data_IF_516945758961
#
_entry.id   IF_516945758961
#
_cell.length_a   1.000
_cell.length_b   1.000
_cell.length_c   1.000
_cell.angle_alpha   90.00
_cell.angle_beta   90.00
_cell.angle_gamma   90.00
#
_symmetry.space_group_name_H-M   'P 1'
#
loop_
_entity.id
_entity.type
_entity.pdbx_description
1 polymer ?
#
# COMPACT_ATOMS: atom_id res chain seq x y z
N UNK A 1 6.44 -15.66 32.61
CA UNK A 1 7.14 -14.83 32.93
C UNK A 1 7.44 -13.76 33.54
N UNK A 2 8.46 -13.16 34.51
CA UNK A 2 8.39 -12.39 35.86
C UNK A 2 7.93 -10.79 35.33
N UNK A 3 6.87 -10.33 35.75
CA UNK A 3 6.30 -9.04 35.75
C UNK A 3 7.50 -7.92 35.67
N UNK A 4 8.43 -7.75 36.02
CA UNK A 4 10.07 -6.80 35.96
C UNK A 4 11.04 -6.96 35.24
N UNK A 5 10.76 -7.61 34.07
CA UNK A 5 11.77 -7.06 32.77
C UNK A 5 11.02 -6.52 31.83
N UNK A 6 11.35 -5.43 31.39
CA UNK A 6 11.11 -4.62 30.30
C UNK A 6 10.82 -5.71 29.10
N UNK A 7 9.78 -5.58 28.49
CA UNK A 7 9.57 -6.66 27.28
C UNK A 7 9.50 -5.64 26.20
N UNK A 8 9.69 -4.64 26.11
CA UNK A 8 9.06 -3.48 24.97
C UNK A 8 10.19 -2.07 25.22
N UNK A 9 10.98 -2.32 24.28
CA UNK A 9 11.55 -1.05 24.30
C UNK A 9 11.91 0.33 22.63
N UNK A 10 11.31 1.31 23.07
CA UNK A 10 11.65 2.30 22.19
C UNK A 10 12.77 3.49 22.21
N UNK A 11 13.27 3.13 20.53
CA UNK A 11 14.43 4.05 20.27
C UNK A 11 14.21 4.91 19.25
N UNK A 12 14.72 6.21 19.30
CA UNK A 12 14.63 7.44 18.37
C UNK A 12 16.17 7.64 18.32
N UNK A 13 17.03 7.64 16.63
CA UNK A 13 18.08 7.88 16.19
C UNK A 13 18.32 9.36 16.65
N UNK A 14 19.76 9.62 16.96
CA UNK A 14 20.18 10.95 17.58
C UNK A 14 19.87 11.57 18.72
N UNK A 15 19.06 10.69 19.82
CA UNK A 15 18.18 11.52 20.82
C UNK A 15 18.94 10.64 22.48
N UNK A 16 19.66 11.08 22.89
CA UNK A 16 20.54 11.02 24.13
C UNK A 16 18.99 11.29 25.39
N UNK A 17 18.32 10.19 25.23
CA UNK A 17 17.72 10.60 26.49
C UNK A 17 16.64 8.96 26.77
N UNK A 18 17.24 8.59 27.92
CA UNK A 18 15.52 7.37 27.96
C UNK A 18 14.81 7.41 28.30
N UNK A 19 13.90 6.78 27.23
CA UNK A 19 12.70 6.58 27.10
C UNK A 19 12.10 5.12 27.85
N UNK A 20 11.36 5.92 28.46
CA UNK A 20 10.46 4.09 28.74
C UNK A 20 9.23 4.33 28.23
N UNK A 21 8.66 2.86 27.75
CA UNK A 21 7.41 2.30 26.90
C UNK A 21 6.76 2.52 27.70
N UNK A 22 5.18 2.81 27.75
CA UNK A 22 3.97 3.17 28.41
C UNK A 22 3.43 2.11 27.88
N UNK A 23 3.43 2.04 26.75
CA UNK A 23 1.79 1.41 25.80
C UNK A 23 2.01 1.29 24.46
N UNK A 24 2.02 0.58 23.78
CA UNK A 24 1.96 1.12 22.17
C UNK A 24 0.53 0.76 21.36
N UNK A 25 0.30 1.21 20.17
CA UNK A 25 -0.86 0.50 19.61
C UNK A 25 -1.00 0.33 18.20
N UNK A 26 -0.89 -0.65 17.52
CA UNK A 26 -0.41 -0.81 16.00
C UNK A 26 -1.52 -0.52 15.24
N UNK A 27 -1.65 -0.02 13.87
CA UNK A 27 -2.81 0.12 12.55
C UNK A 27 -1.97 -0.18 11.41
N UNK A 28 -2.52 -0.65 10.68
CA UNK A 28 -2.13 -1.36 9.02
C UNK A 28 -1.10 -1.85 8.96
N UNK A 29 -0.20 -2.69 10.55
CA UNK A 29 0.44 -3.81 10.29
C UNK A 29 0.12 -4.83 8.98
N UNK A 30 -0.25 -4.47 8.39
CA UNK A 30 -0.62 -5.67 7.35
C UNK A 30 0.44 -5.57 5.70
N UNK A 31 0.17 -6.86 5.07
CA UNK A 31 0.64 -7.10 3.42
C UNK A 31 0.39 -5.15 2.67
N UNK A 32 1.64 -4.91 2.03
CA UNK A 32 1.39 -3.47 1.39
C UNK A 32 0.81 -2.55 1.53
N UNK A 33 0.76 -2.70 2.85
CA UNK A 33 0.60 -1.07 3.13
C UNK A 33 1.51 -0.67 4.62
N UNK A 34 1.33 1.06 4.14
CA UNK A 34 1.90 1.72 5.61
C UNK A 34 1.27 1.20 6.76
N UNK A 35 2.37 0.96 7.38
CA UNK A 35 2.05 0.80 9.14
C UNK A 35 2.07 2.16 9.60
N UNK A 36 1.31 1.79 11.00
CA UNK A 36 1.42 3.22 11.79
C UNK A 36 1.34 2.38 13.06
N UNK A 37 2.24 2.97 13.71
CA UNK A 37 2.54 2.89 15.46
C UNK A 37 1.77 4.03 15.99
N UNK A 38 1.28 4.11 17.61
CA UNK A 38 0.93 5.31 18.04
C UNK A 38 1.88 4.62 19.41
N UNK A 39 2.57 5.23 19.86
CA UNK A 39 3.73 4.39 20.97
C UNK A 39 3.83 5.44 22.23
N UNK A 40 3.31 5.59 23.75
CA UNK A 40 3.24 6.34 24.68
C UNK A 40 4.79 5.90 25.56
N UNK A 41 5.58 6.95 25.38
CA UNK A 41 6.57 7.04 26.29
C UNK A 41 7.00 7.78 27.59
N UNK A 42 7.51 7.72 28.41
CA UNK A 42 7.76 8.96 29.62
C UNK A 42 9.48 8.89 29.40
N UNK A 43 9.65 9.99 29.76
CA UNK A 43 11.01 10.74 30.21
C UNK A 43 11.19 11.59 31.26
N UNK A 44 12.14 11.51 31.60
CA UNK A 44 12.60 12.60 32.35
C UNK A 44 12.96 13.85 31.88
N UNK A 45 13.53 14.04 30.65
CA UNK A 45 13.83 15.36 30.01
C UNK A 45 12.98 15.63 28.98
N UNK A 46 13.07 17.31 29.16
CA UNK A 46 12.10 17.71 27.78
C UNK A 46 13.52 17.22 26.49
N UNK A 47 12.18 16.54 25.29
CA UNK A 47 12.58 16.15 24.37
C UNK A 47 13.12 17.51 23.56
N UNK A 48 14.02 17.38 22.40
CA UNK A 48 14.04 18.27 21.42
C UNK A 48 12.72 17.70 20.09
N UNK A 49 12.97 18.47 19.12
CA UNK A 49 12.21 18.44 17.98
C UNK A 49 12.95 16.72 17.64
N UNK A 50 11.66 16.04 17.45
CA UNK A 50 11.86 14.58 17.04
C UNK A 50 11.36 13.89 15.75
N UNK A 51 10.82 15.13 15.24
CA UNK A 51 10.10 15.14 13.84
C UNK A 51 11.25 14.54 12.53
N UNK A 52 10.37 13.55 12.17
CA UNK A 52 11.18 12.85 10.81
C UNK A 52 12.61 12.26 11.11
N UNK A 53 13.24 11.83 12.28
CA UNK A 53 14.00 10.74 13.00
C UNK A 53 13.40 9.46 12.68
N UNK A 54 14.49 8.43 12.22
CA UNK A 54 14.15 7.79 12.45
C UNK A 54 14.02 7.10 13.91
N UNK A 55 13.30 5.62 13.68
CA UNK A 55 13.04 5.22 15.32
C UNK A 55 12.98 3.59 15.25
N UNK A 56 13.03 3.08 16.40
CA UNK A 56 12.51 1.17 16.20
C UNK A 56 12.09 1.08 17.46
N UNK A 57 10.96 0.33 17.47
CA UNK A 57 10.70 -0.52 18.53
C UNK A 57 10.82 -1.96 18.45
N UNK A 58 11.59 -2.20 19.45
CA UNK A 58 11.84 -3.45 20.34
C UNK A 58 11.11 -4.06 20.80
N UNK A 59 10.50 -5.20 20.70
CA UNK A 59 10.15 -6.37 21.14
C UNK A 59 11.33 -7.65 21.83
N UNK A 60 11.09 -7.55 23.36
CA UNK A 60 12.11 -8.45 24.01
C UNK A 60 11.73 -9.85 23.98
N UNK A 61 11.43 -10.33 23.15
CA UNK A 61 10.54 -11.80 23.52
C UNK A 61 11.99 -13.23 23.55
N UNK A 62 11.60 -14.41 23.03
CA UNK A 62 12.89 -15.33 23.11
C UNK A 62 13.95 -14.82 21.91
N UNK A 63 13.27 -14.06 21.11
CA UNK A 63 14.21 -13.28 20.11
C UNK A 63 13.85 -11.79 20.38
N UNK A 64 14.76 -11.31 19.91
CA UNK A 64 14.62 -9.49 19.60
C UNK A 64 13.92 -9.36 18.59
N UNK A 65 12.54 -8.79 18.27
CA UNK A 65 12.61 -8.26 17.24
C UNK A 65 12.02 -6.87 16.85
N UNK A 66 12.04 -6.30 15.51
CA UNK A 66 12.57 -5.03 15.70
C UNK A 66 11.51 -4.89 14.60
N UNK A 67 11.02 -3.53 14.57
CA UNK A 67 9.95 -2.49 14.10
C UNK A 67 10.22 -1.19 13.71
N UNK A 68 11.03 -0.77 12.90
CA UNK A 68 11.72 0.26 12.16
C UNK A 68 10.70 1.20 11.15
N UNK A 69 10.86 2.62 11.65
CA UNK A 69 9.87 3.45 11.49
C UNK A 69 10.58 5.19 11.15
N UNK A 70 9.69 6.16 10.97
CA UNK A 70 9.75 7.32 10.96
C UNK A 70 8.96 8.29 11.79
N UNK A 71 9.47 8.98 12.63
CA UNK A 71 8.56 10.00 13.61
C UNK A 71 7.82 10.99 12.47
N UNK A 72 6.39 10.88 12.31
CA UNK A 72 6.14 11.60 11.57
C UNK A 72 5.01 12.59 12.65
N UNK A 73 4.50 12.47 13.55
CA UNK A 73 3.93 13.21 14.66
C UNK A 73 4.40 12.84 16.00
N UNK A 74 4.35 13.80 16.76
CA UNK A 74 4.26 13.92 18.64
C UNK A 74 3.76 14.70 19.25
N UNK A 75 3.26 14.75 20.49
CA UNK A 75 2.48 15.19 21.17
C UNK A 75 3.52 15.17 22.74
N UNK A 76 3.57 16.08 23.35
CA UNK A 76 3.93 16.15 24.57
C UNK A 76 2.60 16.42 25.43
N UNK A 77 2.65 15.94 27.00
CA UNK A 77 1.91 16.69 27.88
C UNK A 77 2.81 16.70 29.21
N UNK A 78 2.50 17.37 30.28
CA UNK A 78 3.02 16.88 31.37
C UNK A 78 2.13 15.77 31.98
N UNK A 79 3.22 15.08 32.70
CA UNK A 79 2.61 14.05 33.63
C UNK A 79 1.99 14.90 35.05
N UNK A 80 1.29 13.99 35.86
CA UNK A 80 0.67 14.18 37.01
C UNK A 80 2.30 13.76 37.87
N UNK A 81 3.22 13.52 37.17
CA UNK A 81 4.30 13.55 38.22
C UNK A 81 5.37 14.58 38.02
N UNK A 82 5.60 15.57 39.05
CA UNK A 82 6.56 16.53 39.03
C UNK A 82 7.95 16.12 38.08
N UNK A 83 8.93 16.48 37.17
CA UNK A 83 9.91 15.97 36.34
C UNK A 83 9.85 14.81 35.77
N UNK A 84 8.36 14.18 35.10
CA UNK A 84 8.40 13.37 34.10
C UNK A 84 7.56 14.28 33.17
N UNK A 85 7.87 13.67 31.66
CA UNK A 85 6.96 14.22 30.67
C UNK A 85 6.84 13.09 30.09
N UNK A 86 5.45 12.89 29.29
CA UNK A 86 4.93 12.20 28.74
C UNK A 86 4.63 12.21 27.38
N UNK A 87 5.09 11.41 26.32
CA UNK A 87 5.05 11.72 24.57
C UNK A 87 4.14 10.70 24.23
N UNK A 88 3.32 11.47 23.45
CA UNK A 88 2.61 10.21 21.89
C UNK A 88 3.34 10.56 20.60
N UNK A 89 4.08 9.48 20.84
CA UNK A 89 4.51 9.46 18.88
C UNK A 89 3.87 8.55 18.19
N UNK A 90 3.98 9.10 17.18
CA UNK A 90 3.11 8.40 16.07
C UNK A 90 4.24 8.26 14.96
N UNK A 91 4.51 6.82 14.93
CA UNK A 91 6.22 5.82 13.99
C UNK A 91 5.02 5.43 12.36
N UNK A 92 5.64 5.94 11.51
CA UNK A 92 5.43 5.14 10.14
C UNK A 92 6.25 4.49 9.91
N UNK A 93 5.97 3.15 8.48
CA UNK A 93 6.80 3.00 7.41
C UNK A 93 8.03 4.18 7.19
N UNK A 94 9.51 3.63 6.77
CA UNK A 94 9.96 4.55 6.37
C UNK A 94 9.19 4.95 4.50
N UNK A 95 8.20 4.49 3.93
CA UNK A 95 7.89 4.83 2.72
C UNK A 95 7.02 6.04 3.41
N UNK A 96 6.80 6.18 4.51
CA UNK A 96 5.80 7.33 4.57
C UNK A 96 6.34 8.62 3.95
N UNK A 97 7.68 8.95 3.89
CA UNK A 97 8.29 10.51 3.26
C UNK A 97 7.52 10.58 1.55
N UNK A 98 7.30 9.47 0.94
CA UNK A 98 7.32 9.36 -0.45
C UNK A 98 5.48 9.39 -0.17
N UNK A 99 4.36 9.72 0.59
CA UNK A 99 3.61 10.73 0.84
C UNK A 99 3.37 11.67 0.46
N UNK A 100 4.55 12.83 0.63
CA UNK A 100 4.38 14.03 1.12
C UNK A 100 4.12 15.03 0.22
N UNK A 101 5.04 14.49 -1.19
CA UNK A 101 5.34 15.17 -1.95
C UNK A 101 4.73 15.00 -3.42
N UNK A 102 3.86 15.90 -4.07
CA UNK A 102 2.85 15.65 -5.68
C UNK A 102 3.56 15.81 -6.66
N UNK A 103 4.17 14.79 -7.30
CA UNK A 103 4.70 15.18 -9.16
C UNK A 103 3.95 14.85 -10.45
N UNK A 104 4.69 15.42 -10.88
CA UNK A 104 4.16 15.25 -12.53
C UNK A 104 5.33 14.74 -13.22
N UNK A 105 5.35 13.27 -13.63
CA UNK A 105 6.49 13.14 -14.37
C UNK A 105 6.42 11.71 -15.55
N UNK A 106 7.15 11.67 -16.34
CA UNK A 106 6.65 10.70 -17.56
C UNK A 106 8.02 9.99 -17.61
N UNK A 107 7.47 8.44 -17.82
CA UNK A 107 8.11 7.44 -17.89
C UNK A 107 7.90 6.74 -19.24
N UNK A 108 8.97 6.51 -20.16
CA UNK A 108 9.31 6.10 -21.49
C UNK A 108 9.56 5.13 -21.41
N UNK A 109 9.67 4.19 -22.44
CA UNK A 109 9.94 2.23 -22.23
C UNK A 109 10.73 1.97 -21.38
N UNK A 110 9.91 2.30 -19.85
CA UNK A 110 10.27 1.40 -18.96
C UNK A 110 9.37 0.20 -18.26
N UNK A 111 9.69 -1.08 -17.72
CA UNK A 111 9.49 -2.00 -16.90
C UNK A 111 8.94 -1.10 -15.80
N UNK A 112 7.99 -2.01 -15.83
CA UNK A 112 7.29 -1.35 -13.92
C UNK A 112 7.99 -1.60 -12.63
N UNK A 113 9.43 -2.75 -12.70
CA UNK A 113 10.28 -2.63 -11.83
C UNK A 113 11.30 -1.80 -12.46
N UNK A 114 11.78 -1.01 -13.31
CA UNK A 114 12.85 0.00 -13.83
C UNK A 114 12.29 1.17 -13.00
N UNK A 115 10.57 1.53 -13.38
CA UNK A 115 9.80 2.55 -12.69
C UNK A 115 10.56 2.77 -10.78
N UNK A 116 9.83 1.68 -10.42
CA UNK A 116 9.79 1.24 -8.84
C UNK A 116 11.38 1.45 -8.44
N UNK A 117 12.61 1.08 -9.02
CA UNK A 117 13.56 1.02 -9.14
C UNK A 117 14.09 2.62 -8.81
N UNK A 118 13.79 3.42 -9.78
CA UNK A 118 13.83 4.74 -9.91
C UNK A 118 12.87 6.06 -8.36
N UNK A 119 12.39 5.21 -8.18
CA UNK A 119 11.02 6.01 -6.85
C UNK A 119 12.03 5.42 -5.88
N UNK A 120 12.43 4.22 -5.40
CA UNK A 120 12.99 3.89 -4.69
C UNK A 120 14.46 4.23 -4.32
N UNK A 121 15.21 4.93 -5.29
CA UNK A 121 16.76 4.96 -5.25
C UNK A 121 17.23 5.44 -3.86
N UNK A 122 16.07 5.92 -3.06
CA UNK A 122 17.19 6.57 -1.68
C UNK A 122 16.75 5.63 -0.47
N UNK A 123 15.78 3.70 -0.76
CA UNK A 123 15.49 3.50 0.10
C UNK A 123 16.35 1.79 0.22
N UNK A 124 16.37 1.10 0.83
CA UNK A 124 16.66 -0.39 0.92
C UNK A 124 15.40 -1.08 0.64
N UNK A 125 15.84 -1.78 -0.62
CA UNK A 125 14.64 -2.76 -1.01
C UNK A 125 15.74 -4.01 -1.62
N UNK A 126 14.75 -5.13 -1.77
CA UNK A 126 15.26 -6.39 -2.39
C UNK A 126 13.97 -6.24 -3.32
N UNK A 127 13.49 -6.93 -4.53
CA UNK A 127 12.51 -6.79 -6.14
C UNK A 127 13.07 -9.29 -6.26
N UNK A 128 12.23 -9.46 -5.50
CA UNK A 128 12.00 -10.66 -5.96
C UNK A 128 10.81 -11.47 -6.66
N UNK A 129 10.95 -11.32 -7.93
CA UNK A 129 9.90 -11.59 -8.96
C UNK A 129 9.77 -12.93 -9.63
N UNK A 130 9.17 -13.73 -10.14
CA UNK A 130 9.39 -14.91 -11.13
C UNK A 130 8.90 -14.58 -12.22
N UNK A 131 7.79 -13.37 -12.52
CA UNK A 131 7.17 -13.23 -14.02
C UNK A 131 8.35 -11.75 -14.44
N UNK A 132 8.15 -12.19 -15.85
CA UNK A 132 8.61 -10.85 -16.56
C UNK A 132 7.80 -9.92 -16.76
N UNK A 133 7.78 -8.39 -16.53
CA UNK A 133 7.18 -8.00 -16.71
C UNK A 133 7.49 -6.31 -18.38
N UNK A 134 6.89 -6.21 -18.73
CA UNK A 134 6.37 -5.82 -19.99
C UNK A 134 7.06 -4.25 -19.70
N UNK A 135 7.73 -3.94 -20.75
CA UNK A 135 7.81 -1.98 -20.81
C UNK A 135 6.81 -1.29 -21.09
N UNK A 136 6.37 -0.29 -20.84
CA UNK A 136 5.00 0.58 -20.82
C UNK A 136 5.98 1.64 -22.20
N UNK A 137 5.19 1.75 -23.13
CA UNK A 137 5.54 2.79 -23.84
C UNK A 137 5.59 4.03 -23.35
N UNK A 138 4.64 4.33 -22.41
CA UNK A 138 4.24 5.72 -21.82
C UNK A 138 3.52 5.28 -20.05
N UNK A 139 4.24 6.16 -19.55
CA UNK A 139 3.42 5.87 -17.72
C UNK A 139 3.70 7.00 -17.15
N UNK A 140 2.24 8.21 -16.60
CA UNK A 140 3.01 8.74 -16.29
C UNK A 140 2.21 9.15 -14.48
N UNK A 141 3.01 9.98 -13.74
CA UNK A 141 2.48 9.73 -12.51
C UNK A 141 1.65 11.23 -12.35
N UNK A 142 1.03 11.90 -12.32
CA UNK A 142 0.09 13.33 -12.90
C UNK A 142 -0.71 13.18 -11.15
N UNK A 143 -0.49 14.30 -10.63
CA UNK A 143 -0.95 14.85 -9.36
C UNK A 143 -1.06 13.68 -8.53
N UNK A 144 -0.05 13.17 -8.00
CA UNK A 144 -0.29 11.40 -7.21
C UNK A 144 1.02 11.63 -6.66
N UNK A 145 1.34 11.45 -5.39
CA UNK A 145 2.63 11.00 -4.49
C UNK A 145 3.45 10.29 -5.10
N UNK A 146 4.64 10.12 -4.65
CA UNK A 146 5.94 8.87 -5.14
C UNK A 146 4.96 7.62 -4.60
N UNK A 147 4.19 7.63 -3.26
CA UNK A 147 3.82 6.42 -2.56
C UNK A 147 2.74 5.97 -3.43
N UNK A 148 1.39 6.67 -3.53
CA UNK A 148 0.20 6.37 -4.49
C UNK A 148 0.98 5.71 -5.72
N UNK A 149 1.86 6.33 -6.18
CA UNK A 149 2.26 5.78 -7.88
C UNK A 149 2.68 4.80 -7.68
N UNK A 150 3.86 4.29 -6.30
CA UNK A 150 4.20 2.94 -6.46
C UNK A 150 3.29 1.71 -6.18
N UNK A 151 1.91 2.39 -5.41
CA UNK A 151 1.02 1.43 -4.80
C UNK A 151 0.41 0.86 -6.19
N UNK A 152 -0.09 1.64 -6.87
CA UNK A 152 -0.80 1.73 -8.02
C UNK A 152 -0.42 1.22 -9.10
N UNK A 153 1.00 1.40 -9.39
CA UNK A 153 1.86 0.41 -10.49
C UNK A 153 2.11 -0.66 -9.75
N UNK A 154 2.88 -1.11 -8.58
CA UNK A 154 2.60 -2.46 -7.66
C UNK A 154 1.32 -3.26 -8.00
N UNK A 155 0.26 -2.45 -6.88
CA UNK A 155 -1.43 -3.05 -7.49
C UNK A 155 -1.25 -3.65 -8.91
N UNK A 156 -1.33 -2.80 -9.67
CA UNK A 156 -1.40 -3.04 -11.50
C UNK A 156 -0.78 -3.78 -12.01
N UNK A 157 0.35 -4.46 -11.63
CA UNK A 157 1.70 -5.43 -11.92
C UNK A 157 1.44 -6.84 -11.00
N UNK A 158 -0.19 -7.30 -10.21
CA UNK A 158 0.03 -8.07 -9.12
C UNK A 158 1.30 -8.21 -8.30
N UNK A 159 1.95 -7.31 -8.06
CA UNK A 159 3.58 -6.58 -7.17
C UNK A 159 2.67 -6.84 -5.86
N UNK A 160 3.30 -7.02 -4.49
CA UNK A 160 2.81 -6.83 -3.17
C UNK A 160 3.99 -6.64 -2.53
N UNK A 161 4.17 -5.70 -1.19
CA UNK A 161 5.01 -5.58 -0.40
C UNK A 161 5.64 -5.78 1.03
N UNK A 162 6.43 -6.21 1.58
CA UNK A 162 6.40 -6.11 3.12
C UNK A 162 7.93 -5.81 3.56
N UNK A 163 7.70 -5.26 4.61
CA UNK A 163 8.51 -4.92 5.26
C UNK A 163 9.73 -5.76 6.18
N UNK A 164 10.77 -6.16 5.70
CA UNK A 164 11.20 -6.99 6.42
C UNK A 164 12.48 -6.63 7.27
N UNK A 165 11.81 -6.64 9.34
CA UNK A 165 12.64 -5.93 10.12
C UNK A 165 13.91 -6.49 10.21
N UNK A 166 15.12 -6.16 10.00
CA UNK A 166 16.57 -6.50 10.60
C UNK A 166 16.85 -5.55 12.18
N UNK A 167 18.03 -5.72 12.23
CA UNK A 167 18.68 -5.68 13.40
C UNK A 167 18.80 -3.95 13.29
N UNK A 168 19.31 -3.43 12.71
CA UNK A 168 19.93 -2.59 12.27
C UNK A 168 18.64 -1.36 11.52
N UNK A 169 18.01 -2.36 10.36
CA UNK A 169 16.52 -1.40 9.66
C UNK A 169 16.04 -2.46 9.13
N UNK A 170 15.31 -1.25 8.47
CA UNK A 170 13.79 -2.12 7.80
C UNK A 170 14.42 -2.17 6.31
N UNK A 171 14.24 -3.72 5.60
CA UNK A 171 14.53 -3.44 4.16
C UNK A 171 12.83 -3.88 3.50
N UNK A 172 12.41 -3.08 2.58
CA UNK A 172 11.32 -3.24 1.73
C UNK A 172 11.04 -5.02 0.57
N UNK A 173 10.70 -5.45 0.78
CA UNK A 173 11.17 -6.78 -0.24
C UNK A 173 9.54 -7.00 -0.53
N UNK A 174 9.52 -6.67 -2.15
CA UNK A 174 8.48 -6.60 -3.39
C UNK A 174 8.74 -7.79 -3.91
N UNK A 175 7.41 -8.60 -4.10
CA UNK A 175 7.23 -9.66 -4.44
C UNK A 175 6.11 -9.80 -5.51
N UNK A 176 5.97 -11.06 -6.00
CA UNK A 176 4.61 -11.45 -7.11
C UNK A 176 4.26 -12.78 -6.46
N UNK A 177 5.02 -13.69 -6.12
CA UNK A 177 4.59 -14.86 -4.75
C UNK A 177 4.61 -14.96 -4.17
N UNK A 178 3.83 -14.98 -2.97
CA UNK A 178 3.84 -15.30 -1.49
C UNK A 178 4.34 -16.54 -1.16
N UNK A 179 5.08 -17.15 -1.95
CA UNK A 179 5.89 -18.19 -1.70
C UNK A 179 7.53 -17.79 -1.59
N UNK A 180 7.69 -16.39 -1.65
CA UNK A 180 9.46 -15.50 -1.49
C UNK A 180 8.84 -14.68 -0.08
N UNK A 181 8.05 -15.12 0.31
CA UNK A 181 7.90 -14.84 1.73
C UNK A 181 8.60 -15.96 2.47
N UNK A 182 9.26 -14.92 3.97
CA UNK A 182 9.75 -16.20 4.87
C UNK A 182 8.44 -16.85 5.72
N UNK A 183 8.54 -17.95 5.67
CA UNK A 183 7.80 -19.28 6.29
C UNK A 183 7.92 -19.06 7.90
N UNK A 184 6.86 -19.12 8.69
CA UNK A 184 7.32 -19.24 10.02
C UNK A 184 7.48 -20.54 10.65
N UNK A 185 8.30 -21.15 11.06
CA UNK A 185 9.01 -22.39 11.44
C UNK A 185 8.41 -22.94 12.23
N UNK A 186 8.02 -22.23 13.32
CA UNK A 186 7.62 -22.62 14.62
C UNK A 186 6.35 -22.81 15.13
N UNK A 187 5.98 -24.35 15.81
CA UNK A 187 4.53 -24.39 16.31
C UNK A 187 4.19 -23.34 17.55
N UNK A 188 2.74 -23.00 17.44
CA UNK A 188 2.19 -21.75 17.95
C UNK A 188 1.21 -22.58 18.61
N UNK A 189 1.16 -23.02 20.15
CA UNK A 189 0.31 -23.67 20.91
C UNK A 189 -1.25 -23.05 21.08
N UNK A 190 -2.79 -23.41 20.43
CA UNK A 190 -3.93 -22.33 21.02
C UNK A 190 -4.22 -22.93 22.70
N UNK A 191 -4.57 -22.23 23.47
CA UNK A 191 -4.95 -22.25 24.81
C UNK A 191 -6.16 -21.18 25.19
N UNK A 192 -6.73 -21.72 25.26
CA UNK A 192 -8.27 -21.17 25.57
C UNK A 192 -7.81 -20.10 26.68
N UNK A 193 -8.33 -18.78 26.69
CA UNK A 193 -8.80 -18.67 28.10
C UNK A 193 -9.12 -18.87 29.42
N UNK A 194 -8.17 -19.40 30.55
CA UNK A 194 -9.29 -20.31 31.69
C UNK A 194 -9.18 -19.17 33.15
N UNK A 195 -8.22 -17.86 32.70
CA UNK A 195 -7.89 -17.31 33.68
C UNK A 195 -6.76 -17.16 34.88
N UNK A 196 -6.15 -18.23 34.17
CA UNK A 196 -4.42 -18.66 34.89
C UNK A 196 -3.73 -18.06 33.76
N UNK A 197 -2.48 -17.56 34.91
CA UNK A 197 -1.32 -16.99 33.71
C UNK A 197 -1.17 -17.97 32.94
N UNK A 198 -0.66 -17.53 31.75
CA UNK A 198 0.10 -17.77 30.62
C UNK A 198 1.40 -18.48 30.97
N UNK A 199 1.60 -19.76 30.78
CA UNK A 199 3.21 -20.06 30.75
C UNK A 199 4.36 -19.47 29.58
N UNK A 200 3.97 -19.59 28.12
CA UNK A 200 3.79 -19.73 27.22
C UNK A 200 3.31 -19.07 26.49
N UNK A 201 4.12 -18.78 25.46
CA UNK A 201 3.16 -17.48 23.97
C UNK A 201 2.45 -18.61 23.17
N UNK A 202 0.98 -18.04 23.89
CA UNK A 202 -0.11 -19.28 22.97
C UNK A 202 -1.46 -18.17 22.24
N UNK A 203 -1.55 -18.84 21.36
CA UNK A 203 -2.74 -18.48 20.68
C UNK A 203 -4.16 -18.93 21.42
N UNK A 204 -4.99 -17.41 21.92
CA UNK A 204 -5.94 -17.81 22.66
C UNK A 204 -7.50 -17.53 21.88
N UNK A 205 -7.18 -16.63 20.89
CA UNK A 205 -9.27 -16.63 20.18
C UNK A 205 -8.10 -16.83 18.70
N UNK A 206 -9.95 -17.71 18.27
CA UNK A 206 -9.66 -17.83 16.64
C UNK A 206 -11.44 -17.20 16.75
N UNK A 207 -11.37 -17.04 14.99
CA UNK A 207 -13.17 -16.64 14.64
C UNK A 207 -12.51 -16.35 13.19
N UNK A 208 -13.58 -16.97 12.80
CA UNK A 208 -14.22 -17.24 11.32
C UNK A 208 -15.29 -15.96 10.70
N UNK A 209 -14.88 -15.64 9.48
CA UNK A 209 -15.69 -14.56 9.19
C UNK A 209 -15.84 -14.95 7.90
N UNK A 210 -17.20 -15.03 7.31
CA UNK A 210 -17.66 -15.03 5.58
C UNK A 210 -18.21 -14.06 5.25
N UNK A 211 -17.91 -13.65 4.00
CA UNK A 211 -18.43 -12.57 3.61
C UNK A 211 -18.58 -12.79 2.26
N UNK A 212 -19.70 -12.99 1.81
CA UNK A 212 -20.63 -12.82 0.41
C UNK A 212 -19.74 -11.43 -0.13
N UNK A 213 -18.73 -11.57 -1.25
CA UNK A 213 -18.04 -10.51 -2.01
C UNK A 213 -19.08 -10.76 -3.22
N UNK A 214 -18.76 -9.73 -4.07
CA UNK A 214 -19.48 -9.38 -5.99
C UNK A 214 -18.22 -10.30 -6.69
N UNK A 215 -18.56 -10.93 -7.10
CA UNK A 215 -17.81 -11.71 -8.47
C UNK A 215 -17.38 -10.58 -9.30
N UNK A 216 -16.70 -10.02 -9.75
CA UNK A 216 -16.26 -9.09 -10.12
C UNK A 216 -15.77 -9.60 -11.75
N UNK A 217 -16.07 -9.47 -13.02
CA UNK A 217 -15.56 -10.00 -14.26
C UNK A 217 -15.34 -9.07 -14.99
N UNK A 218 -13.43 -8.99 -15.51
CA UNK A 218 -13.28 -8.04 -16.44
C UNK A 218 -12.78 -8.75 -17.33
N UNK A 219 -13.44 -7.70 -18.43
CA UNK A 219 -13.34 -8.37 -19.53
C UNK A 219 -11.93 -6.68 -20.19
N UNK A 220 -11.01 -7.05 -20.81
CA UNK A 220 -10.17 -6.08 -21.06
C UNK A 220 -10.37 -6.10 -22.43
N UNK A 221 -11.04 -4.69 -23.36
CA UNK A 221 -10.80 -4.26 -24.22
C UNK A 221 -9.75 -3.16 -24.67
N UNK A 222 -9.11 -3.02 -25.89
CA UNK A 222 -8.69 -1.55 -26.08
C UNK A 222 -9.68 -0.91 -26.59
N UNK A 223 -9.87 0.32 -26.30
CA UNK A 223 -10.90 1.09 -26.52
C UNK A 223 -10.11 2.40 -27.80
N UNK A 224 -9.00 2.57 -27.76
CA UNK A 224 -8.61 3.39 -28.71
C UNK A 224 -9.27 3.13 -30.02
N UNK A 225 -9.19 4.23 -30.60
CA UNK A 225 -10.15 4.40 -31.78
C UNK A 225 -11.67 4.13 -31.29
N UNK A 226 -11.94 4.23 -30.20
CA UNK A 226 -13.62 3.89 -30.62
C UNK A 226 -14.10 4.17 -31.31
N UNK A 227 -15.33 3.80 -32.31
CA UNK A 227 -15.67 4.19 -33.17
C UNK A 227 -17.26 3.65 -33.07
N UNK A 228 -18.31 4.50 -33.30
CA UNK A 228 -20.38 3.97 -33.61
C UNK A 228 -19.87 2.68 -34.24
N UNK A 229 -20.73 1.90 -33.98
CA UNK A 229 -20.93 -0.01 -34.99
C UNK A 229 -19.89 -0.30 -35.19
N UNK A 230 -18.62 -0.01 -34.09
CA UNK A 230 -17.33 -1.12 -33.95
C UNK A 230 -17.91 -2.46 -33.00
N UNK A 231 -17.37 -3.62 -33.16
CA UNK A 231 -17.66 -4.48 -32.45
C UNK A 231 -16.44 -4.45 -31.29
N UNK A 232 -16.73 -4.91 -30.32
CA UNK A 232 -15.93 -5.09 -29.01
C UNK A 232 -16.22 -6.68 -28.65
N UNK A 233 -15.35 -7.73 -28.40
CA UNK A 233 -15.36 -9.04 -28.19
C UNK A 233 -15.56 -9.12 -26.62
N UNK A 234 -16.35 -9.78 -25.89
CA UNK A 234 -16.48 -10.24 -24.34
C UNK A 234 -16.05 -11.73 -24.56
N UNK A 235 -14.71 -11.42 -23.61
CA UNK A 235 -14.15 -13.40 -23.14
C UNK A 235 -14.29 -13.38 -21.60
N UNK A 236 -14.36 -14.24 -21.48
CA UNK A 236 -14.32 -14.83 -20.40
C UNK A 236 -15.15 -14.62 -19.34
N UNK A 237 -16.16 -14.11 -19.59
CA UNK A 237 -17.81 -14.31 -18.48
C UNK A 237 -18.07 -15.66 -18.18
N UNK A 238 -18.61 -15.49 -16.69
CA UNK A 238 -18.56 -17.11 -16.50
C UNK A 238 -20.18 -17.29 -17.12
N UNK A 239 -21.15 -16.32 -17.49
CA UNK A 239 -21.75 -16.71 -18.00
C UNK A 239 -21.65 -16.80 -19.03
N UNK A 240 -21.99 -18.10 -20.37
CA UNK A 240 -21.32 -18.11 -21.35
C UNK A 240 -21.87 -17.53 -22.40
N UNK A 241 -23.39 -17.41 -22.54
CA UNK A 241 -24.18 -16.17 -23.10
C UNK A 241 -23.45 -14.88 -23.07
N UNK A 242 -22.78 -14.62 -22.61
CA UNK A 242 -22.22 -12.74 -22.46
C UNK A 242 -21.23 -12.79 -23.55
N UNK A 243 -20.15 -14.05 -23.36
CA UNK A 243 -19.20 -14.50 -24.53
C UNK A 243 -19.60 -13.84 -25.90
N UNK A 244 -19.62 -12.63 -26.40
CA UNK A 244 -20.12 -12.44 -27.76
C UNK A 244 -19.67 -11.39 -28.01
N UNK A 245 -19.45 -10.79 -29.64
CA UNK A 245 -19.25 -9.53 -29.79
C UNK A 245 -20.52 -8.70 -29.65
N UNK A 246 -20.28 -7.34 -29.26
CA UNK A 246 -21.39 -6.46 -29.07
C UNK A 246 -20.81 -5.52 -29.66
N UNK A 247 -21.87 -4.66 -30.76
CA UNK A 247 -21.58 -3.55 -31.51
C UNK A 247 -21.73 -2.11 -30.27
N UNK A 248 -20.90 -1.61 -30.18
CA UNK A 248 -21.08 0.21 -30.17
C UNK A 248 -22.05 1.05 -30.53
N UNK A 249 -23.28 0.86 -29.80
CA UNK A 249 -24.20 2.20 -30.20
C UNK A 249 -24.66 3.07 -29.95
N UNK A 250 -23.33 3.76 -29.15
CA UNK A 250 -23.46 4.70 -28.19
C UNK A 250 -22.61 5.19 -27.53
N UNK A 251 -22.14 6.52 -27.71
CA UNK A 251 -20.71 7.30 -26.44
C UNK A 251 -21.32 8.34 -26.27
N UNK A 252 -20.65 8.49 -24.74
CA UNK A 252 -21.06 9.97 -24.11
C UNK A 252 -19.98 10.12 -23.48
N UNK A 253 -19.17 11.22 -23.68
CA UNK A 253 -17.59 11.84 -22.66
C UNK A 253 -18.76 12.88 -21.86
N UNK A 254 -18.51 13.08 -20.50
CA UNK A 254 -18.72 13.94 -19.31
C UNK A 254 -17.17 14.50 -18.84
N UNK A 255 -17.16 15.62 -19.86
CA UNK A 255 -15.70 16.14 -19.42
C UNK A 255 -15.65 16.34 -17.96
N UNK A 256 -16.73 16.99 -17.30
CA UNK A 256 -16.60 17.74 -15.76
C UNK A 256 -16.49 16.29 -14.80
N UNK A 257 -17.13 15.52 -15.68
CA UNK A 257 -16.51 14.19 -14.25
C UNK A 257 -15.95 13.12 -14.49
N UNK A 258 -14.91 13.28 -16.02
CA UNK A 258 -13.65 12.63 -16.50
C UNK A 258 -14.52 11.24 -16.90
N UNK A 259 -15.50 10.94 -17.09
CA UNK A 259 -16.24 9.79 -17.37
C UNK A 259 -16.82 9.89 -19.17
N UNK A 260 -15.89 8.37 -19.55
CA UNK A 260 -16.59 7.80 -20.63
C UNK A 260 -17.97 6.81 -20.66
N UNK A 261 -19.24 7.12 -21.14
CA UNK A 261 -20.37 6.16 -20.60
C UNK A 261 -20.23 5.07 -22.27
N UNK A 262 -20.08 3.70 -22.24
CA UNK A 262 -20.67 3.56 -23.06
C UNK A 262 -21.93 2.55 -23.36
N UNK A 263 -22.50 2.05 -24.50
CA UNK A 263 -23.86 1.81 -25.14
C UNK A 263 -22.97 0.51 -25.75
N UNK A 264 -23.78 -0.84 -25.41
CA UNK A 264 -23.24 -1.77 -26.16
C UNK A 264 -24.55 -2.74 -26.46
N UNK A 265 -24.40 -3.42 -27.89
CA UNK A 265 -25.21 -4.15 -27.92
C UNK A 265 -24.94 -5.49 -28.98
N UNK A 266 -25.75 -6.40 -28.57
CA UNK A 266 -25.91 -7.51 -28.79
C UNK A 266 -26.92 -8.52 -29.53
N UNK A 267 -27.57 -8.57 -30.85
CA UNK A 267 -28.95 -8.75 -30.64
C UNK A 267 -29.85 -8.01 -30.30
N UNK A 268 -30.47 -8.97 -28.93
CA UNK A 268 -31.56 -8.23 -28.35
C UNK A 268 -30.72 -8.01 -26.89
N UNK A 269 -29.66 -7.94 -26.71
CA UNK A 269 -29.34 -7.64 -25.52
C UNK A 269 -28.47 -6.38 -25.90
N UNK A 270 -28.69 -5.66 -24.54
CA UNK A 270 -28.43 -4.00 -24.56
C UNK A 270 -27.86 -4.27 -23.00
N UNK A 271 -26.37 -3.79 -23.33
CA UNK A 271 -26.01 -3.81 -22.00
C UNK A 271 -26.08 -2.46 -21.00
N UNK A 272 -25.89 -2.16 -20.05
CA UNK A 272 -26.63 -0.93 -19.31
C UNK A 272 -25.12 0.38 -19.58
N UNK A 273 -25.40 1.05 -19.36
CA UNK A 273 -24.58 2.10 -19.94
C UNK A 273 -23.18 1.84 -18.95
N UNK A 274 -22.37 1.69 -18.97
CA UNK A 274 -21.16 1.75 -18.33
C UNK A 274 -20.08 2.61 -18.70
N UNK A 275 -20.14 3.63 -17.05
CA UNK A 275 -18.68 3.95 -16.90
C UNK A 275 -17.29 3.76 -16.84
N UNK A 276 -16.56 4.02 -17.57
CA UNK A 276 -15.16 3.78 -17.83
C UNK A 276 -14.02 4.38 -17.02
N UNK A 277 -14.97 5.36 -16.15
CA UNK A 277 -14.15 6.03 -15.14
C UNK A 277 -13.00 5.11 -14.44
N UNK A 278 -13.00 3.80 -14.25
CA UNK A 278 -12.15 2.61 -13.77
C UNK A 278 -11.23 1.72 -15.02
N UNK A 279 -11.27 2.76 -15.37
CA UNK A 279 -10.02 2.68 -16.85
C UNK A 279 -9.53 3.75 -17.29
N UNK A 280 -9.07 4.17 -15.90
CA UNK A 280 -8.23 5.83 -15.70
C UNK A 280 -6.80 6.21 -16.17
N UNK A 281 -6.45 5.40 -18.19
CA UNK A 281 -5.52 5.39 -18.95
C UNK A 281 -5.71 5.97 -19.90
N UNK A 282 -7.15 6.15 -20.93
CA UNK A 282 -7.03 6.47 -22.16
C UNK A 282 -7.08 8.17 -22.59
N UNK A 283 -6.58 8.94 -21.43
CA UNK A 283 -7.16 10.37 -21.22
C UNK A 283 -5.54 11.15 -21.51
N UNK A 284 -4.48 10.11 -22.09
CA UNK A 284 -3.32 10.49 -22.44
C UNK A 284 -3.07 11.02 -24.19
N UNK A 285 -4.22 10.51 -24.43
CA UNK A 285 -4.76 10.56 -26.17
C UNK A 285 -5.12 12.31 -26.63
N UNK A 286 -5.17 12.74 -26.18
CA UNK A 286 -5.82 13.86 -26.33
C UNK A 286 -4.73 14.90 -26.22
N UNK A 287 -3.32 14.81 -25.71
CA UNK A 287 -2.17 15.53 -25.31
C UNK A 287 -1.51 15.60 -26.76
N UNK A 288 -1.39 15.22 -27.61
CA UNK A 288 -0.65 14.62 -29.02
C UNK A 288 -1.84 15.22 -30.49
N UNK A 289 -3.11 15.90 -30.01
CA UNK A 289 -3.69 16.08 -31.36
C UNK A 289 -3.60 17.48 -31.54
N UNK A 290 -3.18 18.65 -30.24
CA UNK A 290 -3.38 20.17 -30.57
C UNK A 290 -1.99 20.27 -31.16
N UNK A 291 -0.76 19.75 -31.76
CA UNK A 291 0.14 20.06 -32.77
C UNK A 291 -0.15 20.27 -34.21
N UNK A 292 -1.80 20.29 -34.18
CA UNK A 292 -2.23 21.10 -35.13
C UNK A 292 -3.00 21.87 -35.67
N UNK A 293 -2.77 23.10 -34.58
CA UNK A 293 -2.97 24.55 -34.62
C UNK A 293 -1.99 25.28 -34.49
N UNK A 294 -0.41 24.91 -35.33
CA UNK A 294 0.62 26.20 -35.62
C UNK A 294 0.02 26.42 -37.07
N UNK A 295 -0.52 27.96 -37.26
CA UNK A 295 -1.03 28.61 -38.06
C UNK A 295 -2.46 28.72 -38.10
N UNK A 296 -3.04 30.13 -37.52
CA UNK A 296 -4.21 30.62 -37.91
C UNK A 296 -4.15 31.89 -36.16
#
# INVERSE_FOLDING_TARGET
MCANKEQFLFAIEGLNAVLYLRQFTSSNYNLAVNYRFEIIVTTKNLLPDITERNCKLILLGENKNYVHGIVTNWTHSEANIVGVYTYTVIMQSPLYSLTKIKHNRVFKNLTIIEIVKKILKDYRYEIKVNNAYPAYKLMVQYQESDFDFLVRILNRAGLFYVFRQQNDQAILLIVDDINALAKFSKIINYRSPTGANRTEDSIYSFYERRKLEQQLFFAVTDCRDLQLGQLLTLRAHPVSKYNTAYRVVGMKINIEETKLFLQLAAGKYQLPKIDLHRFYHLLEAAIESDTKYANL
#
